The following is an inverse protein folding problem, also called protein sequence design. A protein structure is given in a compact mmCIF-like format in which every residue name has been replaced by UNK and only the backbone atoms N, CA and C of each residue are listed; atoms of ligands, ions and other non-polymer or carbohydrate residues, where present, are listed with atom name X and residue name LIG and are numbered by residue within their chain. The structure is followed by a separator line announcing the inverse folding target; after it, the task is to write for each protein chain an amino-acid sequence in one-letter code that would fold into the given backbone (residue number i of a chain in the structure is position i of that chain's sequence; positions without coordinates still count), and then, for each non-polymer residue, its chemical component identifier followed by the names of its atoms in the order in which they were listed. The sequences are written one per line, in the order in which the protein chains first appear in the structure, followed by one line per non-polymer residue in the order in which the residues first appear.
data_IF_367945559061
#
_entry.id   IF_367945559061
#
_cell.length_a   1.000
_cell.length_b   1.000
_cell.length_c   1.000
_cell.angle_alpha   90.00
_cell.angle_beta   90.00
_cell.angle_gamma   90.00
#
_symmetry.space_group_name_H-M   'P 1'
#
loop_
_entity.id
_entity.type
_entity.pdbx_description
1 polymer ?
#
# COMPACT_ATOMS: atom_id res chain seq x y z
N UNK A 1 -6.93 9.12 14.79
CA UNK A 1 -6.22 8.12 14.10
C UNK A 1 -6.81 9.15 12.47
N UNK A 2 -6.18 9.59 11.59
CA UNK A 2 -6.08 9.83 9.91
C UNK A 2 -5.02 8.90 9.38
N UNK A 3 -5.93 8.25 7.96
CA UNK A 3 -5.54 7.68 7.06
C UNK A 3 -5.47 8.50 5.76
N UNK A 4 -4.46 9.27 5.52
CA UNK A 4 -4.28 10.42 4.48
C UNK A 4 -3.65 10.19 3.57
N UNK A 5 -4.35 10.66 2.08
CA UNK A 5 -3.79 10.67 0.87
C UNK A 5 -2.02 11.43 0.47
N UNK A 6 -0.71 10.87 -0.13
CA UNK A 6 0.28 11.75 -0.30
C UNK A 6 -0.17 12.95 -1.36
N UNK A 7 0.54 13.86 -0.64
CA UNK A 7 0.42 14.99 -2.43
C UNK A 7 -1.19 15.90 -2.34
N UNK A 8 -1.47 15.11 -1.65
CA UNK A 8 -3.00 15.73 -1.81
C UNK A 8 -3.37 17.16 -1.08
N UNK A 9 -3.97 18.56 -1.65
CA UNK A 9 -4.46 19.38 -0.59
C UNK A 9 -5.45 19.12 -0.09
N UNK A 10 -6.50 18.56 -0.17
CA UNK A 10 -7.24 17.86 0.56
C UNK A 10 -7.04 17.63 1.91
N UNK A 11 -6.32 15.65 1.71
CA UNK A 11 -5.62 15.68 2.78
C UNK A 11 -4.61 16.28 3.95
N UNK A 12 -3.66 17.36 3.66
CA UNK A 12 -3.21 18.32 4.11
C UNK A 12 -3.89 19.10 4.84
N UNK A 13 -4.68 19.75 4.47
CA UNK A 13 -5.95 20.21 5.32
C UNK A 13 -6.27 19.47 6.22
N UNK A 14 -7.06 18.07 5.87
CA UNK A 14 -7.29 17.40 6.79
C UNK A 14 -6.25 17.29 8.30
N UNK A 15 -5.18 16.85 7.83
CA UNK A 15 -4.14 16.79 8.45
C UNK A 15 -3.87 18.00 9.36
N UNK A 16 -3.64 19.44 8.82
CA UNK A 16 -3.68 20.47 9.77
C UNK A 16 -5.21 20.62 10.83
N UNK A 17 -5.95 20.07 10.12
CA UNK A 17 -7.40 20.46 11.39
C UNK A 17 -6.83 19.52 12.17
N UNK A 18 -6.93 18.09 11.79
CA UNK A 18 -6.95 17.28 13.13
C UNK A 18 -5.35 17.58 14.08
N UNK A 19 -4.17 18.23 13.50
CA UNK A 19 -3.32 18.50 14.54
C UNK A 19 -3.73 19.96 15.42
N UNK A 20 -4.51 20.70 14.47
CA UNK A 20 -5.07 22.01 15.28
C UNK A 20 -6.04 21.51 16.44
N UNK A 21 -6.78 20.25 16.74
CA UNK A 21 -8.03 20.05 17.38
C UNK A 21 -7.78 19.98 18.92
N UNK A 22 -6.57 19.68 18.95
CA UNK A 22 -6.26 19.56 20.95
C UNK A 22 -6.55 17.84 20.79
N UNK A 23 -7.03 17.26 20.34
CA UNK A 23 -6.88 15.94 20.93
C UNK A 23 -5.46 15.32 20.83
N UNK A 24 -5.51 13.64 20.97
CA UNK A 24 -4.05 13.28 20.66
C UNK A 24 -4.34 12.69 18.76
N UNK A 25 -3.31 12.46 18.16
CA UNK A 25 -3.80 12.46 17.01
C UNK A 25 -2.26 11.33 16.31
N UNK A 26 -2.99 10.60 15.33
CA UNK A 26 -1.71 10.03 14.72
C UNK A 26 -2.44 9.84 13.26
N UNK A 27 -1.38 10.79 12.04
CA UNK A 27 -1.49 10.45 10.74
C UNK A 27 -0.69 9.05 9.94
N UNK A 28 -1.47 8.58 9.37
CA UNK A 28 -0.67 7.45 8.45
C UNK A 28 -0.83 7.98 7.42
N UNK A 29 0.13 8.67 6.48
CA UNK A 29 0.23 9.21 4.79
C UNK A 29 0.77 8.05 4.15
N UNK A 30 -0.42 7.63 3.13
CA UNK A 30 0.33 6.55 2.10
C UNK A 30 0.69 6.78 0.66
N UNK A 31 1.32 6.36 0.20
CA UNK A 31 1.40 6.27 -1.26
C UNK A 31 0.17 6.01 -2.06
N UNK A 32 0.48 6.03 -3.34
CA UNK A 32 -0.58 5.54 -3.97
C UNK A 32 -0.82 3.69 -3.38
N UNK A 33 -1.93 3.36 -4.29
CA UNK A 33 -2.02 1.80 -3.80
C UNK A 33 -1.77 1.17 -4.91
N UNK A 34 -1.85 -0.77 -4.58
CA UNK A 34 -1.04 -1.20 -5.65
C UNK A 34 -2.40 -1.63 -5.83
N UNK A 35 -3.14 -1.83 -5.33
CA UNK A 35 -5.01 -1.97 -5.39
C UNK A 35 -5.31 -1.32 -6.24
N UNK A 36 -4.84 -0.14 -6.44
CA UNK A 36 -5.78 0.58 -7.95
C UNK A 36 -5.73 0.23 -9.46
N UNK A 37 -4.81 -0.71 -9.32
CA UNK A 37 -4.70 -1.80 -10.52
C UNK A 37 -5.18 -3.07 -10.59
N UNK A 38 -5.81 -3.56 -9.28
CA UNK A 38 -6.47 -4.72 -9.32
C UNK A 38 -7.55 -4.79 -9.18
N UNK A 39 -7.95 -3.78 -8.37
CA UNK A 39 -9.86 -3.22 -7.62
C UNK A 39 -9.99 -2.35 -7.88
N UNK A 40 -9.35 -1.49 -7.77
CA UNK A 40 -9.93 -0.12 -8.26
C UNK A 40 -9.85 0.36 -9.62
N UNK A 41 -10.45 1.91 -10.28
CA UNK A 41 -10.70 2.40 -11.34
C UNK A 41 -9.63 2.17 -12.72
N UNK A 42 -8.32 1.74 -12.40
CA UNK A 42 -7.14 1.36 -13.29
C UNK A 42 -7.59 0.08 -13.82
N UNK A 43 -8.23 -1.06 -13.46
CA UNK A 43 -8.27 -1.77 -13.46
C UNK A 43 -8.76 -2.21 -15.21
N UNK A 44 -9.99 -1.83 -15.47
CA UNK A 44 -10.20 -1.63 -16.94
C UNK A 44 -9.14 -1.16 -17.56
N UNK A 45 -7.79 0.29 -17.84
CA UNK A 45 -6.88 0.31 -18.60
C UNK A 45 -5.58 -0.67 -17.99
N UNK A 46 -5.39 -1.45 -16.93
CA UNK A 46 -4.63 -3.06 -16.78
C UNK A 46 -5.25 -3.81 -17.82
N UNK A 47 -6.33 -4.12 -18.22
CA UNK A 47 -6.95 -5.38 -18.89
C UNK A 47 -6.71 -4.78 -20.33
N UNK A 48 -7.25 -3.33 -20.86
CA UNK A 48 -7.06 -2.79 -22.11
C UNK A 48 -5.44 -2.70 -22.71
N UNK A 49 -4.64 -3.08 -21.37
CA UNK A 49 -2.77 -3.07 -21.85
C UNK A 49 -2.58 -1.59 -21.72
N UNK A 50 -3.32 0.02 -21.51
CA UNK A 50 -2.57 0.89 -21.64
C UNK A 50 -3.04 1.41 -20.35
N UNK A 51 -1.95 2.10 -19.34
CA UNK A 51 -2.31 2.99 -18.09
C UNK A 51 -1.85 4.07 -18.84
N UNK A 52 -2.71 5.01 -18.99
CA UNK A 52 -1.88 6.72 -18.58
C UNK A 52 -2.69 7.68 -17.37
N UNK A 53 -0.77 8.03 -16.68
CA UNK A 53 -0.97 8.29 -15.67
C UNK A 53 -0.45 9.26 -15.85
N UNK A 54 -0.60 10.83 -15.30
CA UNK A 54 0.45 11.99 -14.74
C UNK A 54 1.61 11.42 -13.67
N UNK A 55 2.41 10.61 -14.61
CA UNK A 55 3.84 10.29 -14.25
C UNK A 55 4.93 11.20 -14.60
N UNK A 56 5.50 11.61 -13.40
CA UNK A 56 6.21 12.87 -13.27
C UNK A 56 7.88 12.19 -13.63
N UNK A 57 9.01 12.79 -13.29
CA UNK A 57 10.54 12.08 -13.73
C UNK A 57 10.78 11.42 -12.72
N UNK A 58 10.24 11.40 -11.11
CA UNK A 58 10.19 10.53 -10.30
C UNK A 58 9.51 9.11 -10.35
N UNK A 59 10.38 8.51 -9.65
CA UNK A 59 9.24 6.93 -9.31
C UNK A 59 8.28 7.08 -8.56
N UNK A 60 7.13 6.74 -8.77
CA UNK A 60 6.35 6.31 -7.77
C UNK A 60 5.80 4.79 -6.99
N UNK A 61 6.49 4.90 -5.45
CA UNK A 61 7.02 3.41 -5.16
C UNK A 61 4.91 3.27 -3.98
N UNK A 62 4.10 2.48 -5.02
CA UNK A 62 3.15 2.20 -4.61
C UNK A 62 3.38 1.18 -3.71
N UNK A 63 2.01 1.25 -2.55
CA UNK A 63 2.39 0.73 -1.77
C UNK A 63 0.66 -0.92 -1.28
N UNK A 64 1.36 -1.56 -0.93
CA UNK A 64 0.02 -2.90 -0.73
C UNK A 64 -0.69 -2.22 0.65
N UNK A 65 -2.26 -2.19 0.34
CA UNK A 65 -3.23 -1.71 1.43
C UNK A 65 -2.54 -2.77 2.59
N UNK A 66 -2.49 -3.98 2.56
CA UNK A 66 -2.22 -4.85 3.10
C UNK A 66 -1.15 -4.15 4.49
N UNK A 67 -0.35 -3.79 4.24
CA UNK A 67 0.69 -3.08 4.74
C UNK A 67 0.32 -1.71 5.24
N UNK A 68 0.01 -0.82 4.81
CA UNK A 68 -0.97 0.23 5.64
C UNK A 68 -1.95 -0.37 6.70
N UNK A 69 -2.70 -1.39 6.66
CA UNK A 69 -2.93 -1.99 7.46
C UNK A 69 -2.55 -1.89 8.84
N UNK A 70 -1.43 -3.38 8.68
CA UNK A 70 -0.57 -3.31 9.24
C UNK A 70 -0.06 -2.38 10.22
N UNK A 71 0.27 -1.21 9.74
CA UNK A 71 1.05 -0.03 10.46
C UNK A 71 -0.38 1.02 10.90
N UNK A 72 -1.00 1.09 10.32
CA UNK A 72 -2.46 2.01 11.01
C UNK A 72 -2.53 0.99 12.45
N UNK A 73 -2.75 -0.55 12.57
CA UNK A 73 -3.27 -1.70 13.89
C UNK A 73 -2.35 -1.33 14.46
N UNK A 74 -1.02 -1.26 14.32
CA UNK A 74 0.08 -0.59 15.26
C UNK A 74 0.15 0.34 15.80
N UNK A 75 -0.01 1.65 14.80
CA UNK A 75 -0.20 3.01 15.61
C UNK A 75 -1.47 2.82 16.11
N UNK A 76 -2.42 2.36 16.15
CA UNK A 76 -3.69 2.34 17.18
C UNK A 76 -3.52 1.48 18.29
N UNK A 77 -3.23 0.91 18.31
CA UNK A 77 -2.93 -0.25 19.31
C UNK A 77 -2.02 -0.10 20.59
N UNK A 78 -0.66 0.80 20.19
CA UNK A 78 0.33 1.57 20.96
C UNK A 78 -0.12 2.48 21.60
N UNK A 79 0.03 2.71 22.87
CA UNK A 79 -0.03 4.29 23.27
C UNK A 79 1.67 4.89 23.19
N UNK A 80 1.89 4.38 22.68
CA UNK A 80 3.59 5.29 22.25
C UNK A 80 3.79 5.95 20.58
N UNK A 81 2.42 5.75 19.94
CA UNK A 81 2.06 6.66 18.74
C UNK A 81 1.16 7.76 18.96
N UNK A 82 1.22 9.15 19.96
CA UNK A 82 0.32 10.08 19.78
C UNK A 82 1.37 11.30 19.41
N UNK A 83 0.63 11.69 18.49
CA UNK A 83 0.84 13.16 17.67
C UNK A 83 2.51 12.53 17.05
N UNK A 84 2.00 11.70 15.91
CA UNK A 84 3.20 11.20 14.99
C UNK A 84 2.24 11.07 13.58
N UNK A 85 3.12 11.53 13.15
CA UNK A 85 2.90 11.17 11.35
C UNK A 85 3.72 10.00 10.95
N UNK A 86 3.33 8.94 10.18
CA UNK A 86 3.96 8.17 9.47
C UNK A 86 3.82 8.15 7.92
N UNK A 87 4.85 8.71 7.12
CA UNK A 87 4.77 8.31 5.52
C UNK A 87 5.22 7.04 5.41
N UNK A 88 3.87 6.47 5.15
CA UNK A 88 4.07 4.64 4.62
C UNK A 88 4.10 4.97 2.50
N UNK A 89 5.22 4.24 2.27
CA UNK A 89 5.78 3.91 1.23
C UNK A 89 5.80 2.30 0.58
N UNK A 90 5.72 2.14 -0.63
CA UNK A 90 6.05 0.64 -0.81
C UNK A 90 7.56 0.47 -0.94
N UNK A 91 8.42 -0.71 -0.78
CA UNK A 91 9.64 -0.94 -0.51
C UNK A 91 10.14 -1.16 -2.40
N UNK A 92 9.90 -0.76 -3.14
CA UNK A 92 10.20 -0.28 -4.66
C UNK A 92 9.47 0.79 -4.94
N UNK A 93 10.28 1.78 -6.17
CA UNK A 93 9.59 2.23 -6.81
C UNK A 93 9.31 2.28 -8.62
N UNK A 94 7.92 1.64 -8.84
CA UNK A 94 8.16 1.22 -10.27
C UNK A 94 7.60 1.70 -11.22
N UNK A 95 7.05 2.87 -11.04
CA UNK A 95 6.61 3.84 -11.91
C UNK A 95 7.19 4.65 -12.27
N UNK A 96 8.09 5.08 -13.28
CA UNK A 96 8.20 5.96 -14.27
C UNK A 96 7.53 6.69 -15.55
N UNK A 97 6.96 8.22 -15.59
CA UNK A 97 6.62 8.19 -17.08
C UNK A 97 6.94 7.51 -18.35
N UNK A 98 6.34 6.18 -18.63
CA UNK A 98 6.18 5.75 -19.57
C UNK A 98 6.27 4.37 -19.49
N UNK A 99 5.18 3.88 -19.37
CA UNK A 99 4.02 2.49 -19.71
C UNK A 99 4.43 1.80 -18.32
N UNK A 100 3.35 0.90 -17.80
CA UNK A 100 3.57 0.15 -16.40
C UNK A 100 3.10 -0.87 -17.67
N UNK A 101 4.22 -2.11 -17.47
CA UNK A 101 3.54 -3.69 -17.87
C UNK A 101 3.61 -4.37 -17.23
N UNK A 102 1.92 -4.78 -16.48
CA UNK A 102 2.49 -6.01 -15.40
C UNK A 102 2.86 -7.05 -15.81
N UNK A 103 3.63 -7.09 -14.84
CA UNK A 103 4.62 -8.12 -13.98
C UNK A 103 3.92 -8.85 -12.93
N UNK A 104 3.20 -9.65 -12.92
CA UNK A 104 2.84 -10.16 -11.67
C UNK A 104 3.78 -11.12 -10.83
N UNK A 105 4.24 -10.59 -10.11
CA UNK A 105 5.52 -12.00 -9.27
C UNK A 105 3.67 -12.64 -8.67
N UNK A 106 4.25 -13.78 -9.59
CA UNK A 106 3.67 -15.22 -8.51
C UNK A 106 3.85 -15.36 -7.29
N UNK A 107 3.03 -15.17 -6.62
CA UNK A 107 3.08 -15.44 -5.04
C UNK A 107 4.08 -16.94 -5.57
N UNK A 108 5.03 -17.39 -4.57
CA UNK A 108 5.44 -18.85 -4.05
C UNK A 108 4.42 -19.09 -2.60
N UNK A 109 3.10 -19.23 -3.01
CA UNK A 109 2.14 -19.65 -1.63
C UNK A 109 1.43 -20.84 -2.07
N UNK A 110 1.23 -21.06 -3.24
CA UNK A 110 0.81 -22.62 -3.82
C UNK A 110 1.64 -23.53 -3.72
N UNK A 111 3.02 -23.95 -3.02
CA UNK A 111 3.83 -24.83 -2.92
C UNK A 111 3.56 -25.74 -1.31
N UNK A 112 2.37 -26.05 -0.48
CA UNK A 112 2.22 -26.65 0.42
C UNK A 112 0.64 -26.59 0.06
N UNK A 113 0.07 -27.72 -0.23
CA UNK A 113 -1.04 -28.10 0.51
C UNK A 113 -0.71 -29.61 0.70
N UNK A 114 -1.08 -29.38 2.17
CA UNK A 114 -0.97 -30.72 3.18
C UNK A 114 -2.22 -31.38 2.69
N UNK A 115 -2.29 -32.91 3.03
CA UNK A 115 -3.22 -33.93 3.09
C UNK A 115 -4.18 -34.01 4.34
N UNK A 116 -4.87 -34.49 4.05
CA UNK A 116 -5.57 -34.02 5.62
C UNK A 116 -5.29 -35.19 6.60
N UNK A 117 -4.05 -35.25 6.79
CA UNK A 117 -3.44 -36.20 7.60
C UNK A 117 -2.24 -35.85 8.11
N UNK A 118 -1.40 -34.89 7.94
CA UNK A 118 -1.31 -33.63 8.47
C UNK A 118 0.58 -34.50 8.55
N UNK A 119 1.11 -35.05 6.91
CA UNK A 119 2.30 -35.98 7.62
C UNK A 119 3.30 -34.96 6.76
N UNK A 120 4.86 -34.88 6.95
CA UNK A 120 5.59 -33.91 6.18
C UNK A 120 6.48 -34.78 5.07
N UNK A 121 6.09 -35.01 3.63
CA UNK A 121 6.88 -35.55 3.07
C UNK A 121 7.69 -34.88 2.40
N UNK A 122 8.97 -34.60 2.89
CA UNK A 122 10.33 -34.08 2.59
C UNK A 122 10.90 -35.34 1.40
N UNK A 123 10.83 -34.13 0.23
CA UNK A 123 11.90 -34.90 -1.12
C UNK A 123 13.00 -34.70 -0.79
N UNK A 124 13.90 -35.73 -0.95
CA UNK A 124 15.42 -35.67 -1.41
C UNK A 124 15.66 -35.76 -2.34
N UNK A 125 16.87 -35.69 -3.15
CA UNK A 125 17.37 -35.26 -4.31
C UNK A 125 16.95 -34.62 -5.31
#
# INVERSE_FOLDING_TARGET
MLLSGRGEPGARRAEAALEASGIDWTVVRASWFNQNFSEGYLLGSVLAGVIALPAGPVPEPFIDVDDIADVATAALLDDRHPNRLYEVIGPRADLRGSGCRDRRRRRPADAARRDERGRLCRRHA
#
